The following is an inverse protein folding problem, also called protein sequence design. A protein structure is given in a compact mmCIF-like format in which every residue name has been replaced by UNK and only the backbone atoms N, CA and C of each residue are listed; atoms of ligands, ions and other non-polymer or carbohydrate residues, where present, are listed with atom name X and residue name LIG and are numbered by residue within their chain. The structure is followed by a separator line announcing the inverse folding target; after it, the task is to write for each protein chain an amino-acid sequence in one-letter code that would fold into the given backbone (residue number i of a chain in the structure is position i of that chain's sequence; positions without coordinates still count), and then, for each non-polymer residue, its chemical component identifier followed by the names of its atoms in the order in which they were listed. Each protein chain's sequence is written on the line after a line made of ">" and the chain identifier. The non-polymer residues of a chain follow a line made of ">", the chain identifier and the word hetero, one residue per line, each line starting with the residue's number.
data_IF_707264703270
#
_entry.id   IF_707264703270
#
_cell.length_a   1.000
_cell.length_b   1.000
_cell.length_c   1.000
_cell.angle_alpha   90.00
_cell.angle_beta   90.00
_cell.angle_gamma   90.00
#
_symmetry.space_group_name_H-M   'P 1'
#
loop_
_entity.id
_entity.type
_entity.pdbx_description
1 polymer ?
#
# COMPACT_ATOMS: atom_id res chain seq x y z
N UNK A 1 2.25 13.38 23.32
CA UNK A 1 1.71 11.63 23.60
C UNK A 1 2.44 10.26 23.19
N UNK A 2 3.02 10.49 21.74
CA UNK A 2 3.51 9.04 21.08
C UNK A 2 4.90 8.70 21.60
N UNK A 3 6.02 9.80 22.20
CA UNK A 3 6.87 9.61 22.87
C UNK A 3 6.96 8.84 24.07
N UNK A 4 6.00 8.95 24.99
CA UNK A 4 6.03 8.13 26.15
C UNK A 4 5.42 6.90 26.06
N UNK A 5 5.25 6.45 25.16
CA UNK A 5 5.12 4.75 25.14
C UNK A 5 5.47 4.49 24.24
N UNK A 6 6.84 4.85 23.21
CA UNK A 6 8.14 4.33 22.68
C UNK A 6 9.18 4.50 23.89
N UNK A 7 9.04 5.08 24.60
CA UNK A 7 10.02 5.45 26.14
C UNK A 7 9.79 4.24 26.68
N UNK A 8 8.52 4.27 27.44
CA UNK A 8 7.94 2.79 28.14
C UNK A 8 8.16 2.03 27.53
N UNK A 9 7.66 1.67 26.12
CA UNK A 9 7.74 -0.19 25.65
C UNK A 9 9.32 -0.86 25.61
N UNK A 10 10.36 0.22 25.53
CA UNK A 10 11.87 0.22 24.93
C UNK A 10 12.73 -0.43 26.72
N UNK A 11 11.59 1.02 28.07
CA UNK A 11 12.09 0.56 29.32
C UNK A 11 11.91 -0.70 29.57
N UNK A 12 10.82 -1.07 29.05
CA UNK A 12 10.00 -2.83 29.82
C UNK A 12 11.12 -3.67 29.23
N UNK A 13 11.09 -3.50 27.88
CA UNK A 13 11.71 -4.64 27.43
C UNK A 13 13.58 -4.36 27.85
N UNK A 14 13.47 -3.62 27.96
CA UNK A 14 15.38 -2.97 28.43
C UNK A 14 15.41 -3.84 29.57
N UNK A 15 14.42 -3.66 30.62
CA UNK A 15 14.84 -4.38 31.78
C UNK A 15 14.38 -5.48 32.14
N UNK A 16 13.26 -6.39 31.35
CA UNK A 16 13.06 -7.58 30.95
C UNK A 16 14.32 -8.19 30.67
N UNK A 17 15.44 -7.62 29.97
CA UNK A 17 16.67 -8.18 29.04
C UNK A 17 17.71 -8.16 30.02
N UNK A 18 17.39 -7.21 30.86
CA UNK A 18 18.71 -6.79 32.00
C UNK A 18 18.72 -7.83 33.12
N UNK A 19 17.35 -8.16 33.33
CA UNK A 19 16.65 -9.17 34.36
C UNK A 19 17.18 -10.82 34.34
N UNK A 20 16.81 -10.89 32.38
CA UNK A 20 17.29 -12.31 32.47
C UNK A 20 18.45 -12.35 31.90
N UNK A 21 19.62 -11.20 31.72
CA UNK A 21 20.96 -11.68 31.56
C UNK A 21 21.92 -12.01 33.06
N UNK A 22 21.42 -11.08 33.97
CA UNK A 22 21.95 -11.20 35.17
C UNK A 22 21.44 -12.97 36.12
N UNK A 23 20.44 -13.83 36.07
CA UNK A 23 19.67 -14.43 36.05
C UNK A 23 20.35 -15.50 35.69
N UNK A 24 20.64 -15.59 34.05
CA UNK A 24 20.75 -16.62 33.07
C UNK A 24 22.33 -16.43 33.57
N UNK A 25 23.42 -15.17 33.63
CA UNK A 25 24.63 -15.64 33.82
C UNK A 25 25.32 -15.91 34.86
N UNK A 26 24.32 -15.81 36.28
CA UNK A 26 24.46 -16.47 37.69
C UNK A 26 24.04 -18.20 37.31
N UNK A 27 23.65 -18.22 36.77
CA UNK A 27 23.15 -19.56 36.73
C UNK A 27 23.90 -20.57 35.52
N UNK A 28 23.96 -19.93 34.74
CA UNK A 28 25.26 -20.83 33.76
C UNK A 28 26.05 -20.65 34.84
N UNK A 29 27.04 -19.74 35.65
CA UNK A 29 28.21 -20.22 36.48
C UNK A 29 28.41 -21.12 37.16
N UNK A 30 26.88 -21.28 37.94
CA UNK A 30 26.47 -22.74 38.81
C UNK A 30 26.20 -23.89 38.10
N UNK A 31 25.97 -24.20 36.73
CA UNK A 31 25.58 -25.29 35.87
C UNK A 31 26.97 -25.72 35.10
N UNK A 32 27.86 -25.04 34.82
CA UNK A 32 29.29 -25.11 34.22
C UNK A 32 30.43 -26.52 34.89
N UNK A 33 29.47 -26.53 35.94
CA UNK A 33 30.51 -28.11 36.27
C UNK A 33 29.87 -29.50 36.80
N UNK A 34 28.84 -29.34 35.98
CA UNK A 34 28.44 -31.28 35.37
C UNK A 34 27.23 -31.01 34.31
N UNK A 35 27.38 -31.20 33.32
CA UNK A 35 25.99 -31.22 32.41
C UNK A 35 25.31 -32.57 32.01
N UNK A 36 24.14 -32.83 32.60
CA UNK A 36 23.05 -33.64 32.28
C UNK A 36 22.07 -33.42 31.57
N UNK A 37 22.05 -33.90 30.45
CA UNK A 37 21.01 -33.29 29.04
C UNK A 37 19.62 -33.83 30.11
N UNK A 38 19.31 -35.06 31.14
CA UNK A 38 18.18 -34.86 31.63
C UNK A 38 17.65 -33.71 32.42
N UNK A 39 18.83 -32.87 33.39
CA UNK A 39 18.17 -31.33 34.04
C UNK A 39 17.99 -30.51 33.37
N UNK A 40 19.06 -30.29 32.05
CA UNK A 40 18.68 -29.35 31.61
C UNK A 40 17.01 -28.86 30.91
N UNK A 41 16.53 -30.36 30.26
CA UNK A 41 15.30 -30.48 29.86
C UNK A 41 14.07 -30.17 31.27
N UNK A 42 14.47 -30.56 32.20
CA UNK A 42 13.67 -30.16 33.78
C UNK A 42 13.82 -28.96 33.64
N UNK A 43 14.75 -28.04 33.45
CA UNK A 43 15.39 -26.82 33.92
C UNK A 43 14.44 -25.64 33.05
N UNK A 44 14.52 -26.13 31.52
CA UNK A 44 13.59 -25.35 30.63
C UNK A 44 12.42 -25.42 30.84
N UNK A 45 11.56 -26.86 31.18
CA UNK A 45 10.20 -27.00 31.24
C UNK A 45 10.15 -25.97 32.87
N UNK A 46 10.39 -25.97 33.70
CA UNK A 46 10.17 -25.14 34.96
C UNK A 46 10.66 -23.87 34.81
N UNK A 47 11.59 -23.32 33.73
CA UNK A 47 11.20 -22.08 33.41
C UNK A 47 10.54 -21.44 32.53
N UNK A 48 9.52 -20.94 33.35
CA UNK A 48 7.88 -20.08 32.82
C UNK A 48 8.75 -19.27 32.11
N UNK A 49 10.13 -18.61 31.94
CA UNK A 49 10.59 -17.75 31.11
C UNK A 49 10.08 -17.86 29.16
N UNK A 50 10.72 -19.34 29.31
CA UNK A 50 10.24 -19.58 27.90
C UNK A 50 8.98 -19.76 27.53
N UNK A 51 8.19 -20.25 28.14
CA UNK A 51 6.48 -19.89 27.99
C UNK A 51 6.30 -18.70 27.87
N UNK A 52 6.73 -17.53 28.17
CA UNK A 52 6.48 -16.12 28.29
C UNK A 52 6.43 -15.65 26.77
N UNK A 53 8.11 -16.01 27.06
CA UNK A 53 8.55 -15.45 25.25
C UNK A 53 7.99 -16.52 24.10
N UNK A 54 7.62 -17.62 24.45
CA UNK A 54 6.97 -18.36 23.28
C UNK A 54 5.38 -17.75 22.86
N UNK A 55 4.74 -17.41 24.26
CA UNK A 55 3.53 -16.75 24.05
C UNK A 55 3.46 -15.35 23.43
N UNK A 56 4.57 -14.38 23.95
CA UNK A 56 4.98 -13.14 22.84
C UNK A 56 5.27 -13.20 21.83
N UNK A 57 5.73 -14.08 21.34
CA UNK A 57 5.77 -14.45 20.21
C UNK A 57 4.20 -14.92 19.15
N UNK A 58 3.48 -15.14 19.74
CA UNK A 58 2.96 -16.13 19.42
C UNK A 58 1.57 -14.29 19.11
N UNK A 59 1.78 -13.89 20.25
CA UNK A 59 0.88 -12.64 20.22
C UNK A 59 1.69 -11.69 19.14
N UNK A 60 3.25 -11.16 18.72
CA UNK A 60 3.53 -10.73 17.66
C UNK A 60 2.89 -11.63 16.16
N UNK A 61 2.57 -12.81 15.96
CA UNK A 61 2.59 -13.35 14.92
C UNK A 61 0.53 -13.00 14.50
N UNK A 62 -0.18 -12.95 16.11
CA UNK A 62 -1.36 -12.63 15.75
C UNK A 62 -1.75 -11.27 15.64
N UNK A 63 -1.19 -10.33 15.88
CA UNK A 63 -1.00 -8.87 15.59
C UNK A 63 -0.38 -8.79 14.00
N UNK A 64 0.52 -9.30 13.76
CA UNK A 64 1.31 -9.12 12.37
C UNK A 64 0.21 -9.63 11.18
N UNK A 65 -0.92 -10.49 11.80
CA UNK A 65 -2.23 -11.50 10.88
C UNK A 65 -3.01 -10.46 11.24
N UNK A 66 -3.27 -9.85 11.87
CA UNK A 66 -4.82 -8.92 12.24
C UNK A 66 -4.57 -7.79 11.15
N UNK A 67 -3.25 -7.03 10.98
CA UNK A 67 -2.86 -5.59 10.19
C UNK A 67 -2.71 -6.52 8.91
N UNK A 68 -2.09 -7.98 8.45
CA UNK A 68 -2.64 -8.10 7.11
C UNK A 68 -4.05 -7.85 6.85
N UNK A 69 -4.74 -8.90 7.73
CA UNK A 69 -6.40 -8.54 7.48
C UNK A 69 -6.95 -7.47 7.06
N UNK A 70 -6.18 -6.43 8.03
CA UNK A 70 -6.71 -4.81 7.82
C UNK A 70 -6.18 -3.99 6.91
N UNK A 71 -4.96 -4.36 6.12
CA UNK A 71 -4.86 -3.74 4.75
C UNK A 71 -5.70 -4.60 3.80
N UNK A 72 -5.87 -5.36 3.60
CA UNK A 72 -6.51 -6.44 2.45
C UNK A 72 -8.07 -5.42 2.51
N UNK A 73 -8.70 -6.13 3.69
CA UNK A 73 -9.81 -5.21 3.70
C UNK A 73 -9.90 -3.86 3.00
N UNK A 74 -9.09 -3.31 3.64
CA UNK A 74 -9.44 -1.61 3.35
C UNK A 74 -8.69 -1.24 1.95
N UNK A 75 -8.29 -2.24 1.10
CA UNK A 75 -7.37 -2.37 0.10
C UNK A 75 -8.68 -3.40 -1.42
N UNK A 76 -9.27 -3.67 -0.45
CA UNK A 76 -10.02 -4.21 -1.56
C UNK A 76 -11.20 -3.27 -2.18
N UNK A 77 -11.09 -2.98 -3.23
CA UNK A 77 -12.13 -2.05 -3.75
C UNK A 77 -13.42 -2.94 -3.75
N UNK A 78 -14.47 -2.35 -2.92
CA UNK A 78 -16.22 -3.42 -3.56
C UNK A 78 -15.70 -2.97 -4.80
N UNK A 79 -16.60 -4.08 -5.64
CA UNK A 79 -16.37 -4.16 -6.71
C UNK A 79 -17.43 -2.82 -7.41
N UNK A 80 -17.48 -2.09 -7.05
CA UNK A 80 -18.37 -0.49 -7.98
C UNK A 80 -18.53 -1.42 -9.23
N UNK A 81 -19.93 -1.83 -9.49
CA UNK A 81 -20.07 -2.04 -10.90
C UNK A 81 -20.17 -0.58 -11.47
N UNK A 82 -19.20 -0.24 -12.38
CA UNK A 82 -19.62 1.25 -13.16
C UNK A 82 -20.38 0.21 -14.31
N UNK A 83 -21.45 -0.29 -14.43
CA UNK A 83 -22.19 -0.42 -15.73
C UNK A 83 -22.91 0.74 -15.98
N UNK A 84 -22.78 1.60 -17.06
CA UNK A 84 -23.17 2.18 -18.17
C UNK A 84 -22.24 2.39 -19.00
N UNK A 85 -22.59 1.81 -20.30
CA UNK A 85 -22.29 1.59 -21.66
C UNK A 85 -23.26 2.77 -22.23
N UNK A 86 -22.24 4.09 -22.44
CA UNK A 86 -22.52 5.35 -22.81
C UNK A 86 -21.57 5.68 -24.28
N UNK A 87 -21.90 6.06 -25.09
CA UNK A 87 -21.52 6.33 -26.45
C UNK A 87 -20.42 7.79 -25.82
N UNK A 88 -18.95 7.86 -25.63
CA UNK A 88 -18.79 8.66 -24.91
C UNK A 88 -18.50 9.37 -26.52
N UNK A 89 -18.48 10.90 -26.37
CA UNK A 89 -18.62 11.72 -27.67
C UNK A 89 -16.74 12.45 -28.03
N UNK A 90 -16.22 12.06 -26.96
CA UNK A 90 -14.60 12.33 -27.63
C UNK A 90 -13.87 11.21 -26.35
N UNK A 91 -12.77 11.33 -27.60
CA UNK A 91 -11.84 10.30 -27.47
C UNK A 91 -10.53 11.27 -27.10
N UNK A 92 -9.56 11.00 -26.08
CA UNK A 92 -8.07 12.21 -26.10
C UNK A 92 -6.94 11.52 -25.31
N UNK A 93 -5.71 11.18 -25.92
CA UNK A 93 -4.41 10.73 -25.52
C UNK A 93 -3.92 11.79 -24.78
N UNK A 94 -4.08 11.78 -23.52
CA UNK A 94 -2.92 12.68 -22.48
C UNK A 94 -1.78 12.06 -22.06
N UNK A 95 -0.85 12.60 -21.66
CA UNK A 95 0.35 12.37 -20.87
C UNK A 95 -0.02 12.75 -19.43
N UNK A 96 0.57 12.06 -18.52
CA UNK A 96 0.42 12.20 -17.03
C UNK A 96 0.88 11.18 -16.31
N UNK A 97 1.32 11.99 -15.59
CA UNK A 97 2.22 11.07 -14.36
C UNK A 97 3.75 9.77 -15.16
N UNK A 98 3.77 10.31 -15.90
CA UNK A 98 5.04 9.49 -17.16
C UNK A 98 4.56 8.39 -17.86
N UNK A 99 3.04 8.23 -18.09
CA UNK A 99 2.62 7.22 -18.33
C UNK A 99 1.34 8.17 -19.44
N UNK A 100 0.98 6.85 -20.70
CA UNK A 100 -0.01 7.55 -21.94
C UNK A 100 -1.33 7.20 -20.58
N UNK A 101 -2.47 8.19 -21.18
CA UNK A 101 -4.12 7.41 -20.95
C UNK A 101 -4.38 7.77 -22.01
N UNK A 102 -5.97 7.26 -22.01
CA UNK A 102 -6.75 7.10 -22.89
C UNK A 102 -8.14 7.36 -22.47
N UNK A 103 -8.32 9.04 -23.13
CA UNK A 103 -9.82 9.46 -21.76
C UNK A 103 -10.48 9.70 -22.97
N UNK A 104 -11.76 9.02 -22.63
CA UNK A 104 -13.05 9.15 -22.95
C UNK A 104 -13.98 9.80 -22.21
N UNK A 105 -14.16 10.87 -22.91
CA UNK A 105 -15.29 11.97 -22.45
C UNK A 105 -16.67 12.14 -22.78
N UNK A 106 -17.34 12.88 -21.94
CA UNK A 106 -18.72 13.13 -22.42
C UNK A 106 -18.71 15.00 -22.19
N UNK A 107 -19.55 15.36 -23.61
CA UNK A 107 -19.58 16.71 -23.99
C UNK A 107 -20.66 17.46 -23.29
N UNK A 108 -20.88 18.37 -22.55
CA UNK A 108 -22.16 18.81 -22.27
C UNK A 108 -22.55 20.21 -23.02
N UNK A 109 -23.32 19.80 -24.32
CA UNK A 109 -23.62 20.99 -24.93
C UNK A 109 -24.68 22.20 -24.41
N UNK A 110 -24.33 23.45 -24.97
CA UNK A 110 -25.37 24.55 -23.99
C UNK A 110 -27.26 24.29 -24.99
N UNK A 111 -27.20 23.86 -26.32
CA UNK A 111 -28.59 22.87 -26.96
C UNK A 111 -27.63 22.23 -28.27
N UNK A 112 -28.78 21.33 -28.24
CA UNK A 112 -28.27 19.93 -29.83
C UNK A 112 -27.93 20.50 -31.24
N UNK A 113 -28.05 21.75 -31.33
CA UNK A 113 -27.54 22.78 -32.50
C UNK A 113 -26.63 23.46 -32.36
N UNK A 114 -26.30 24.27 -31.29
CA UNK A 114 -25.32 25.22 -31.21
C UNK A 114 -24.08 24.17 -30.69
N UNK A 115 -22.93 23.84 -31.45
CA UNK A 115 -21.62 23.26 -31.50
C UNK A 115 -21.08 23.93 -29.84
N UNK A 116 -21.46 24.45 -29.24
CA UNK A 116 -20.97 25.33 -27.82
C UNK A 116 -20.68 24.47 -27.09
N UNK A 117 -19.27 24.42 -26.13
CA UNK A 117 -19.41 23.42 -25.49
C UNK A 117 -19.71 23.80 -23.83
N UNK A 118 -20.56 23.29 -23.33
CA UNK A 118 -20.38 24.21 -21.33
C UNK A 118 -20.01 23.29 -20.70
N UNK A 119 -19.60 22.12 -20.84
CA UNK A 119 -18.67 21.32 -19.93
C UNK A 119 -18.16 19.96 -20.60
N UNK A 120 -16.71 19.53 -20.22
CA UNK A 120 -16.22 18.12 -20.35
C UNK A 120 -16.24 17.54 -19.05
N UNK A 121 -16.92 16.24 -19.12
CA UNK A 121 -17.16 15.11 -17.78
C UNK A 121 -16.35 14.02 -18.14
N UNK A 122 -14.87 14.03 -17.84
CA UNK A 122 -14.23 12.59 -18.51
C UNK A 122 -14.69 11.65 -17.72
N UNK A 123 -14.97 10.78 -18.34
CA UNK A 123 -15.90 9.49 -17.83
C UNK A 123 -15.02 8.33 -18.00
N UNK A 124 -14.49 7.78 -18.62
CA UNK A 124 -13.74 6.30 -18.73
C UNK A 124 -12.50 6.78 -19.04
N UNK A 125 -11.14 6.70 -18.01
CA UNK A 125 -9.89 6.91 -18.71
C UNK A 125 -9.08 5.19 -18.26
N UNK A 126 -8.86 5.18 -19.36
CA UNK A 126 -8.53 3.73 -19.58
C UNK A 126 -6.40 4.31 -19.64
N UNK A 127 -5.74 3.07 -19.07
CA UNK A 127 -4.07 3.33 -18.36
C UNK A 127 -4.19 2.46 -17.35
N UNK A 128 -2.92 2.96 -17.00
CA UNK A 128 -1.63 3.66 -17.40
C UNK A 128 -1.06 2.78 -18.87
N UNK A 129 -0.57 3.18 -19.94
CA UNK A 129 -0.62 2.83 -20.92
C UNK A 129 1.40 3.34 -21.02
N UNK A 130 2.05 2.42 -21.65
CA UNK A 130 4.18 2.62 -21.70
C UNK A 130 3.98 4.13 -22.60
N UNK A 131 4.56 4.93 -21.56
CA UNK A 131 5.46 5.96 -23.13
C UNK A 131 5.68 5.68 -23.89
N UNK A 132 6.37 4.76 -24.37
CA UNK A 132 6.85 4.91 -26.00
C UNK A 132 6.28 3.08 -26.44
N UNK A 133 5.78 2.13 -26.02
CA UNK A 133 4.90 0.91 -26.94
C UNK A 133 3.20 0.93 -26.58
N UNK A 134 2.89 1.99 -25.77
CA UNK A 134 1.38 2.61 -25.68
C UNK A 134 0.54 0.97 -24.70
N UNK A 135 1.54 0.35 -24.91
CA UNK A 135 0.90 -0.75 -23.73
C UNK A 135 0.66 -0.84 -22.36
N UNK A 136 -0.21 -1.73 -21.97
CA UNK A 136 -1.00 -1.33 -20.50
C UNK A 136 0.12 -2.28 -19.82
N UNK A 137 0.61 -0.97 -18.69
CA UNK A 137 1.70 -1.50 -18.04
C UNK A 137 1.08 -2.60 -16.39
N UNK A 138 1.85 -3.14 -16.35
CA UNK A 138 2.36 -4.26 -15.31
C UNK A 138 2.05 -3.90 -14.16
N UNK A 139 0.94 -3.37 -13.14
CA UNK A 139 1.06 -3.19 -11.91
C UNK A 139 1.83 -4.29 -10.99
N UNK A 140 2.23 -4.18 -9.83
CA UNK A 140 2.97 -4.87 -9.41
C UNK A 140 2.97 -4.12 -7.39
N UNK A 141 1.96 -4.63 -6.67
CA UNK A 141 2.51 -4.28 -5.26
C UNK A 141 4.08 -4.22 -4.59
N UNK A 142 4.55 -3.56 -4.41
CA UNK A 142 6.27 -3.21 -3.61
C UNK A 142 5.97 -3.50 -2.04
N UNK A 143 6.91 -3.73 -1.55
CA UNK A 143 7.07 -3.64 0.14
C UNK A 143 6.84 -2.30 0.60
N UNK A 144 6.38 -1.50 1.61
CA UNK A 144 6.05 -0.24 1.49
C UNK A 144 4.73 0.37 1.12
N UNK A 145 3.91 -0.35 0.52
CA UNK A 145 2.82 0.41 -0.03
C UNK A 145 3.03 0.90 -1.28
N UNK A 146 4.33 0.59 -2.05
CA UNK A 146 4.38 1.49 -2.98
C UNK A 146 3.98 0.64 -4.50
N UNK A 147 3.30 1.32 -5.49
CA UNK A 147 3.14 0.58 -6.96
C UNK A 147 4.17 0.69 -7.90
N UNK A 148 4.69 -0.47 -8.30
CA UNK A 148 5.63 -0.81 -9.27
C UNK A 148 5.09 -1.03 -10.67
N UNK A 149 4.92 -0.02 -11.51
CA UNK A 149 4.45 -0.21 -13.20
C UNK A 149 5.36 -0.67 -14.23
N UNK A 150 5.32 -1.59 -14.45
CA UNK A 150 6.15 -2.03 -15.62
C UNK A 150 5.97 -2.42 -16.98
N UNK A 151 6.65 -2.04 -17.89
CA UNK A 151 6.04 -2.33 -19.40
C UNK A 151 6.29 -3.72 -20.11
N UNK A 152 5.76 -5.04 -20.61
CA UNK A 152 6.02 -6.32 -20.50
C UNK A 152 6.99 -6.14 -21.64
N UNK A 153 6.96 -5.27 -22.89
CA UNK A 153 7.81 -5.02 -24.19
C UNK A 153 9.58 -4.32 -23.97
N UNK A 154 9.42 -3.28 -23.51
CA UNK A 154 10.43 -1.88 -23.40
C UNK A 154 10.98 -2.20 -21.88
N UNK A 155 10.53 -2.82 -21.11
CA UNK A 155 11.06 -2.56 -19.81
C UNK A 155 10.91 -1.50 -18.89
N UNK A 156 10.50 -0.70 -19.77
CA UNK A 156 10.17 0.71 -18.78
C UNK A 156 9.51 0.51 -17.53
N UNK A 157 10.27 0.91 -16.47
CA UNK A 157 9.39 0.73 -15.10
C UNK A 157 9.21 2.39 -14.16
N UNK A 158 8.52 2.46 -13.69
CA UNK A 158 8.06 3.43 -12.50
C UNK A 158 7.48 3.25 -11.17
N UNK A 159 8.13 3.01 -10.05
CA UNK A 159 7.63 3.02 -8.95
C UNK A 159 6.92 4.52 -8.32
N UNK A 160 5.44 4.16 -7.81
CA UNK A 160 4.60 5.49 -7.33
C UNK A 160 4.11 4.55 -5.97
N UNK A 161 4.15 6.11 -5.25
CA UNK A 161 3.18 5.51 -3.95
C UNK A 161 1.55 5.30 -4.27
N UNK A 162 1.24 5.65 -5.24
CA UNK A 162 -0.26 6.13 -5.42
C UNK A 162 -0.96 4.68 -6.76
N UNK A 163 -1.64 3.95 -6.48
CA UNK A 163 -2.33 3.08 -7.21
C UNK A 163 -2.95 3.56 -8.20
N UNK A 164 -3.05 2.68 -9.76
CA UNK A 164 -3.21 2.64 -10.57
C UNK A 164 -4.72 3.86 -10.82
N UNK A 165 -5.93 3.08 -9.99
CA UNK A 165 -7.20 4.04 -9.48
C UNK A 165 -6.88 5.48 -8.85
N UNK A 166 -6.30 5.50 -8.17
CA UNK A 166 -5.75 6.73 -7.76
C UNK A 166 -4.89 7.72 -8.84
N UNK A 167 -3.94 6.90 -9.59
CA UNK A 167 -3.57 7.89 -10.83
C UNK A 167 -4.66 8.22 -11.73
N UNK A 168 -5.56 7.49 -12.17
CA UNK A 168 -6.87 8.06 -12.94
C UNK A 168 -7.66 8.72 -12.38
N UNK A 169 -7.87 8.80 -11.17
CA UNK A 169 -8.55 9.41 -10.85
C UNK A 169 -8.02 11.19 -10.52
N UNK A 170 -7.04 11.41 -10.03
CA UNK A 170 -5.89 12.89 -10.43
C UNK A 170 -5.80 13.09 -12.17
N UNK A 171 -5.62 12.08 -12.48
CA UNK A 171 -5.52 12.44 -14.20
C UNK A 171 -6.95 13.11 -14.85
N UNK A 172 -8.37 12.28 -14.16
CA UNK A 172 -9.47 12.93 -14.31
C UNK A 172 -9.44 14.59 -13.91
N UNK A 173 -9.34 14.76 -12.60
CA UNK A 173 -9.50 16.42 -12.37
C UNK A 173 -8.50 17.74 -12.41
N UNK A 174 -7.17 16.66 -13.16
CA UNK A 174 -6.11 17.55 -13.71
C UNK A 174 -7.01 17.83 -14.87
N UNK A 175 -7.77 16.84 -15.89
CA UNK A 175 -8.06 17.84 -17.44
C UNK A 175 -9.63 18.29 -16.84
N UNK A 176 -10.61 18.13 -15.80
CA UNK A 176 -11.51 18.95 -15.42
C UNK A 176 -10.78 20.14 -15.56
N UNK A 177 -9.81 19.96 -14.93
CA UNK A 177 -9.49 21.58 -13.98
C UNK A 177 -9.09 21.98 -15.27
N UNK A 178 -7.91 21.87 -15.98
CA UNK A 178 -7.37 22.50 -17.56
C UNK A 178 -8.20 23.07 -18.32
N UNK A 179 -9.41 22.38 -18.51
CA UNK A 179 -10.48 22.69 -19.25
C UNK A 179 -11.62 24.08 -18.94
N UNK A 180 -11.89 23.83 -17.47
CA UNK A 180 -12.18 25.05 -17.04
C UNK A 180 -11.34 26.17 -16.55
N UNK A 181 -10.57 26.11 -16.65
CA UNK A 181 -9.21 27.23 -16.84
C UNK A 181 -9.51 27.87 -17.99
N UNK A 182 -8.92 27.14 -19.22
CA UNK A 182 -8.66 27.24 -20.59
C UNK A 182 -10.03 28.34 -20.80
N UNK A 183 -11.19 27.73 -20.46
CA UNK A 183 -12.17 28.49 -20.90
C UNK A 183 -12.39 29.43 -20.11
N UNK A 184 -11.72 29.95 -18.69
CA UNK A 184 -11.85 31.28 -18.18
C UNK A 184 -10.74 32.71 -18.49
N UNK A 185 -10.07 31.89 -19.72
CA UNK A 185 -9.10 32.81 -20.62
C UNK A 185 -9.93 32.80 -22.29
N UNK A 186 -10.65 32.38 -22.55
CA UNK A 186 -11.54 32.80 -23.64
C UNK A 186 -12.83 33.52 -23.49
#
# INVERSE_FOLDING_TARGET
>A
MISSFKDFTIGVIASLFASFLTTYALQFIQLGKEFKLKEFLTTIVNYRFFIYWGLLLVVFILIRWFIRKKIEQLQMPYPMVNSIGGNYDLEADVEGYGFKWRVHAYVRRKNNVSNEILDINAGIINGPYCKNDYREMKVYKTYFGRYKYKCPKCGYKRILLKNAWTLECEVKDELEAEYRNNRGNS
#
